data_IF_190996032124
#
_entry.id   IF_190996032124
#
_cell.length_a   1.000
_cell.length_b   1.000
_cell.length_c   1.000
_cell.angle_alpha   90.00
_cell.angle_beta   90.00
_cell.angle_gamma   90.00
#
_symmetry.space_group_name_H-M   'P 1'
#
loop_
_entity.id
_entity.type
_entity.pdbx_description
1 polymer ?
#
# COMPACT_ATOMS: atom_id res chain seq x y z
N UNK A 1 12.59 -0.71 29.55
CA UNK A 1 13.42 -1.28 28.81
C UNK A 1 11.89 -1.83 27.99
N UNK A 2 11.29 -1.42 26.83
CA UNK A 2 10.33 -2.17 26.43
C UNK A 2 11.12 -2.87 25.46
N UNK A 3 11.15 -4.18 25.43
CA UNK A 3 11.67 -5.10 24.09
C UNK A 3 11.02 -4.62 22.63
N UNK A 4 12.23 -4.08 21.64
CA UNK A 4 12.19 -4.07 20.88
C UNK A 4 11.35 -5.41 20.11
N UNK A 5 9.66 -5.38 19.76
CA UNK A 5 8.98 -6.20 19.21
C UNK A 5 9.52 -6.16 18.04
N UNK A 6 10.31 -7.22 17.27
CA UNK A 6 10.76 -7.30 15.93
C UNK A 6 9.63 -7.06 15.20
N UNK A 7 9.46 -6.11 14.44
CA UNK A 7 8.29 -5.72 13.26
C UNK A 7 8.65 -6.73 12.32
N UNK A 8 7.61 -7.78 11.89
CA UNK A 8 8.10 -9.10 11.56
C UNK A 8 7.25 -8.73 9.65
N UNK A 9 7.10 -7.39 9.43
CA UNK A 9 6.79 -6.68 8.25
C UNK A 9 7.61 -5.71 7.49
N UNK A 10 7.59 -5.53 6.09
CA UNK A 10 8.11 -4.31 5.77
C UNK A 10 7.21 -2.95 5.90
N UNK A 11 7.97 -2.14 6.83
CA UNK A 11 6.85 -1.03 6.68
C UNK A 11 6.80 0.23 5.19
N UNK A 12 5.59 0.14 4.86
CA UNK A 12 5.39 0.93 3.91
C UNK A 12 5.11 2.88 4.33
N UNK A 13 4.61 2.55 4.75
CA UNK A 13 3.66 4.15 5.47
C UNK A 13 2.66 3.98 6.45
N UNK A 14 3.14 4.54 7.83
CA UNK A 14 3.42 6.35 7.30
C UNK A 14 4.89 6.35 8.32
N UNK A 15 5.28 5.12 8.54
CA UNK A 15 6.41 4.99 9.61
C UNK A 15 7.67 4.71 8.09
N UNK A 16 8.77 4.97 8.37
CA UNK A 16 10.25 4.75 7.37
C UNK A 16 10.39 2.98 8.09
N UNK A 17 10.44 3.51 9.64
CA UNK A 17 11.03 1.68 10.32
C UNK A 17 10.22 1.73 11.75
N UNK A 18 10.24 1.36 12.48
CA UNK A 18 9.98 0.95 14.07
C UNK A 18 10.15 2.01 14.68
N UNK A 19 11.69 2.46 14.85
CA UNK A 19 12.14 3.70 15.70
C UNK A 19 11.45 4.82 15.37
N UNK A 20 10.87 5.08 14.32
CA UNK A 20 10.23 6.27 13.84
C UNK A 20 8.49 6.19 14.15
N UNK A 21 7.95 5.22 14.70
CA UNK A 21 6.88 4.19 14.85
C UNK A 21 6.64 4.87 16.78
N UNK A 22 7.90 4.08 17.07
CA UNK A 22 8.13 4.22 19.13
C UNK A 22 8.17 5.79 19.21
N UNK A 23 8.73 6.91 18.44
CA UNK A 23 8.60 8.11 18.72
C UNK A 23 7.71 8.79 18.78
N UNK A 24 6.94 8.67 17.37
CA UNK A 24 5.29 9.51 17.71
C UNK A 24 4.32 8.97 18.50
N UNK A 25 4.62 7.61 18.69
CA UNK A 25 3.56 6.55 20.17
C UNK A 25 4.40 7.37 21.51
N UNK A 26 5.12 7.78 21.80
CA UNK A 26 6.09 8.50 22.66
C UNK A 26 5.51 9.70 22.35
N UNK A 27 5.29 10.67 21.65
CA UNK A 27 4.48 11.87 21.32
C UNK A 27 3.03 11.83 21.84
N UNK A 28 2.31 10.85 21.25
CA UNK A 28 1.03 10.74 21.21
C UNK A 28 0.64 10.62 22.93
N UNK A 29 1.12 9.66 23.88
CA UNK A 29 0.70 9.58 24.84
C UNK A 29 1.22 10.89 25.95
N UNK A 30 1.90 11.87 25.36
CA UNK A 30 2.32 13.02 25.58
C UNK A 30 1.13 13.98 25.87
N UNK A 31 1.12 14.52 24.54
CA UNK A 31 0.16 15.35 23.59
C UNK A 31 -1.21 15.19 23.05
N UNK A 32 -1.74 13.75 22.51
CA UNK A 32 -2.49 12.96 21.63
C UNK A 32 -2.25 13.83 20.68
N UNK A 33 -0.59 13.86 19.32
CA UNK A 33 -0.71 14.24 18.43
C UNK A 33 -1.26 13.61 17.30
N UNK A 34 -1.72 13.91 16.00
CA UNK A 34 -2.32 12.96 14.75
C UNK A 34 -2.84 11.68 15.36
N UNK A 35 -3.90 11.84 15.90
CA UNK A 35 -4.35 10.62 16.51
C UNK A 35 -4.79 9.71 15.32
N UNK A 36 -5.41 10.33 14.02
CA UNK A 36 -5.49 9.22 12.81
C UNK A 36 -4.71 7.86 12.62
N UNK A 37 -3.14 8.25 13.62
CA UNK A 37 -2.12 6.50 12.99
C UNK A 37 -2.79 5.74 13.92
N UNK A 38 -3.80 5.75 14.82
CA UNK A 38 -4.68 4.60 15.22
C UNK A 38 -5.87 4.18 14.61
N UNK A 39 -6.14 4.79 13.98
CA UNK A 39 -7.35 4.41 12.83
C UNK A 39 -6.76 3.79 11.61
N UNK A 40 -6.88 2.35 11.43
CA UNK A 40 -6.72 1.31 9.99
C UNK A 40 -7.19 1.99 8.71
N UNK A 41 -8.27 2.63 8.90
CA UNK A 41 -9.13 3.01 8.00
C UNK A 41 -8.92 4.47 7.27
N UNK A 42 -8.53 5.51 8.52
CA UNK A 42 -8.23 6.71 8.13
C UNK A 42 -6.65 6.45 7.77
N UNK A 43 -6.13 5.82 8.15
CA UNK A 43 -4.57 5.45 7.57
C UNK A 43 -4.40 4.94 5.99
N UNK A 44 -5.26 3.71 5.76
CA UNK A 44 -5.61 3.15 4.48
C UNK A 44 -6.13 4.24 3.84
N UNK A 45 -6.91 5.24 3.98
CA UNK A 45 -6.80 6.05 2.89
C UNK A 45 -6.25 7.07 2.78
N UNK A 46 -5.62 7.31 4.01
CA UNK A 46 -4.38 8.42 3.84
C UNK A 46 -3.10 8.15 2.78
N UNK A 47 -2.79 7.08 2.84
CA UNK A 47 -1.88 6.18 1.76
C UNK A 47 -2.14 5.97 0.74
N UNK A 48 -3.70 5.89 0.57
CA UNK A 48 -4.00 5.58 -0.85
C UNK A 48 -4.03 7.08 -1.47
N UNK A 49 -4.68 7.81 -1.04
CA UNK A 49 -5.15 9.51 -1.81
C UNK A 49 -3.64 10.07 -1.80
N UNK A 50 -2.92 10.61 -0.52
CA UNK A 50 -1.39 10.91 -0.61
C UNK A 50 -0.44 10.88 -0.66
N UNK A 51 0.18 9.61 0.04
CA UNK A 51 0.97 8.92 -0.67
C UNK A 51 1.26 8.08 -1.90
N UNK A 52 0.00 7.40 -2.22
CA UNK A 52 -0.02 6.96 -3.64
C UNK A 52 -0.15 7.70 -5.06
N UNK A 53 -1.38 8.72 -4.33
CA UNK A 53 -1.47 9.77 -5.00
C UNK A 53 -3.06 9.35 -5.71
N UNK A 54 -4.00 8.51 -5.48
CA UNK A 54 -4.83 8.13 -6.26
C UNK A 54 -6.13 8.34 -5.70
N UNK A 55 -6.42 9.82 -5.60
CA UNK A 55 -7.39 10.44 -4.94
C UNK A 55 -8.58 10.08 -5.25
N UNK A 56 -9.23 9.64 -6.95
CA UNK A 56 -10.67 8.71 -6.62
C UNK A 56 -10.79 7.29 -6.43
N UNK A 57 -9.90 7.10 -5.53
CA UNK A 57 -10.19 5.85 -4.31
C UNK A 57 -10.09 6.72 -2.88
N UNK A 58 -11.49 7.19 -2.49
CA UNK A 58 -11.90 8.06 -1.40
C UNK A 58 -12.51 7.43 -0.50
N UNK A 59 -13.55 6.34 -0.50
CA UNK A 59 -13.80 6.17 0.60
C UNK A 59 -13.39 4.23 0.78
N UNK A 60 -13.54 3.86 2.30
CA UNK A 60 -13.55 2.78 2.68
C UNK A 60 -15.02 2.13 2.37
N UNK A 61 -14.82 0.93 2.33
CA UNK A 61 -15.87 -0.26 1.68
C UNK A 61 -16.09 -1.24 2.06
N UNK A 62 -17.43 -2.06 2.41
CA UNK A 62 -17.46 -3.17 2.44
C UNK A 62 -16.78 -4.73 2.44
N UNK A 63 -15.41 -4.31 2.29
CA UNK A 63 -14.08 -5.95 1.92
C UNK A 63 -13.39 -5.55 3.63
N UNK A 64 -13.54 -4.81 4.56
CA UNK A 64 -12.39 -4.84 5.36
C UNK A 64 -12.85 -6.01 6.71
N UNK A 65 -11.65 -6.63 6.87
CA UNK A 65 -11.48 -7.95 7.71
C UNK A 65 -10.58 -7.89 8.53
N UNK A 66 -10.63 -8.02 9.75
CA UNK A 66 -9.73 -8.34 10.82
C UNK A 66 -10.42 -8.69 12.06
N UNK A 67 -9.51 -9.04 12.97
CA UNK A 67 -10.00 -8.90 14.45
C UNK A 67 -9.81 -7.65 15.61
N UNK A 68 -10.61 -7.08 15.43
CA UNK A 68 -11.16 -6.24 16.54
C UNK A 68 -10.34 -6.03 17.77
N UNK A 69 -9.03 -5.41 17.83
CA UNK A 69 -7.86 -5.06 18.79
C UNK A 69 -6.77 -5.85 18.35
N UNK A 70 -6.89 -6.53 17.34
CA UNK A 70 -5.86 -7.32 16.76
C UNK A 70 -4.74 -6.50 16.20
N UNK A 71 -3.57 -7.07 15.86
CA UNK A 71 -2.46 -6.75 15.83
C UNK A 71 -2.05 -6.52 13.64
N UNK A 72 -3.22 -7.17 13.56
CA UNK A 72 -3.41 -7.12 11.47
C UNK A 72 -4.93 -6.66 11.33
N UNK A 73 -5.15 -5.72 10.16
CA UNK A 73 -6.03 -5.67 9.94
C UNK A 73 -6.77 -5.18 8.44
N UNK A 74 -7.10 -6.09 7.98
CA UNK A 74 -7.47 -5.74 6.05
C UNK A 74 -8.75 -4.85 5.86
N UNK A 75 -8.49 -3.96 5.15
CA UNK A 75 -9.41 -2.06 5.19
C UNK A 75 -9.54 -2.33 3.27
N UNK A 76 -10.71 -2.66 3.15
CA UNK A 76 -11.04 -2.38 1.50
C UNK A 76 -11.40 -1.09 1.42
N UNK A 77 -10.51 -0.39 0.05
CA UNK A 77 -10.52 0.96 0.03
C UNK A 77 -11.14 1.14 -1.65
N UNK A 78 -11.83 2.01 -1.78
CA UNK A 78 -13.02 2.23 -3.35
C UNK A 78 -13.39 3.80 -3.65
N UNK A 79 -14.20 3.44 -4.37
CA UNK A 79 -15.12 4.67 -4.19
C UNK A 79 -16.53 4.33 -4.88
N UNK A 80 -17.11 5.07 -5.24
CA UNK A 80 -18.70 4.99 -5.57
C UNK A 80 -18.93 5.04 -7.23
N UNK A 81 -19.17 3.93 -7.95
CA UNK A 81 -19.63 4.31 -9.15
C UNK A 81 -20.85 5.07 -9.47
N UNK A 82 -21.09 5.66 -10.92
CA UNK A 82 -22.52 6.62 -11.00
C UNK A 82 -23.50 6.20 -10.73
N UNK A 83 -23.51 5.07 -10.33
CA UNK A 83 -25.21 4.36 -10.09
C UNK A 83 -25.06 4.49 -8.33
N UNK A 84 -24.15 5.03 -7.65
CA UNK A 84 -24.25 4.66 -6.39
C UNK A 84 -23.72 3.29 -5.94
N UNK A 85 -23.18 2.28 -6.60
CA UNK A 85 -22.94 1.42 -6.27
C UNK A 85 -20.85 1.31 -5.56
N UNK A 86 -20.87 0.88 -4.18
CA UNK A 86 -19.37 0.90 -3.69
C UNK A 86 -18.17 -0.18 -4.56
N UNK A 87 -17.69 0.44 -5.44
CA UNK A 87 -16.39 -0.28 -6.12
C UNK A 87 -14.97 -0.64 -5.07
N UNK A 88 -14.84 -1.90 -4.54
CA UNK A 88 -13.34 -1.85 -4.18
C UNK A 88 -12.01 -1.97 -5.22
N UNK A 89 -11.43 -0.66 -4.85
CA UNK A 89 -10.22 -1.27 -5.58
C UNK A 89 -9.41 -1.69 -5.04
N UNK A 90 -8.94 -1.60 -3.85
CA UNK A 90 -7.70 -2.24 -3.35
C UNK A 90 -8.24 -2.79 -1.84
N UNK A 91 -7.75 -4.22 -1.67
CA UNK A 91 -7.64 -4.29 0.37
C UNK A 91 -6.32 -4.36 0.43
N UNK A 92 -6.45 -3.41 1.63
CA UNK A 92 -4.71 -2.56 2.15
C UNK A 92 -4.60 -3.79 3.35
N UNK A 93 -3.25 -4.52 3.37
CA UNK A 93 -3.20 -5.03 4.39
C UNK A 93 -2.15 -4.05 5.69
N UNK A 94 -2.95 -3.78 6.50
CA UNK A 94 -1.98 -2.78 7.98
C UNK A 94 -1.91 -3.86 9.04
N UNK A 95 -1.06 -3.80 9.78
CA UNK A 95 0.05 -4.02 10.82
C UNK A 95 0.23 -3.29 12.20
N UNK A 96 -0.10 -3.69 13.59
CA UNK A 96 -0.05 -2.64 14.58
C UNK A 96 1.30 -2.71 14.23
N UNK A 97 2.52 -1.69 14.59
CA UNK A 97 4.08 -1.28 14.64
C UNK A 97 4.02 -0.42 15.81
N UNK A 98 5.25 -0.94 16.71
CA UNK A 98 5.40 -1.08 17.85
C UNK A 98 4.63 -1.64 19.10
N UNK A 99 4.46 -1.30 20.33
CA UNK A 99 4.05 -1.93 21.14
C UNK A 99 2.38 -1.24 22.00
N UNK A 100 2.02 -2.19 22.70
CA UNK A 100 0.58 -1.67 23.20
C UNK A 100 -0.49 -1.47 22.74
N UNK A 101 -1.93 -1.23 23.11
CA UNK A 101 -2.75 -0.61 23.02
C UNK A 101 -3.24 0.55 21.59
N UNK A 102 -2.26 1.53 21.90
CA UNK A 102 -1.52 2.63 21.12
C UNK A 102 -0.75 2.52 19.90
N UNK A 103 -0.20 1.03 19.58
CA UNK A 103 0.70 0.64 18.47
C UNK A 103 -0.04 1.02 17.68
N UNK A 104 0.51 2.30 16.24
CA UNK A 104 0.00 2.69 15.51
C UNK A 104 -0.36 1.87 14.52
N UNK A 105 -1.08 1.97 13.11
CA UNK A 105 -1.14 1.32 12.06
C UNK A 105 -0.14 1.16 11.12
N UNK A 106 0.00 0.90 10.37
CA UNK A 106 1.10 0.64 9.55
C UNK A 106 0.68 -0.45 8.33
N UNK A 107 0.61 0.21 6.62
CA UNK A 107 0.19 -0.48 5.71
C UNK A 107 1.90 -0.72 5.50
N UNK A 108 1.39 -2.23 4.91
CA UNK A 108 2.18 -3.17 4.87
C UNK A 108 2.46 -4.10 4.05
N UNK A 109 0.60 -3.70 2.76
CA UNK A 109 0.81 -4.89 1.46
C UNK A 109 -0.70 -4.45 0.85
N UNK A 110 -0.98 -4.75 0.16
CA UNK A 110 -2.43 -5.23 -0.48
C UNK A 110 -2.55 -6.86 -0.52
N UNK A 111 -3.41 -7.66 -0.70
CA UNK A 111 -4.05 -8.63 -0.50
C UNK A 111 -5.31 -8.88 -1.88
N UNK A 112 -5.47 -10.02 -2.25
CA UNK A 112 -7.14 -9.86 -2.97
C UNK A 112 -6.89 -9.12 -4.36
N UNK A 113 -8.20 -9.31 -4.62
CA UNK A 113 -8.46 -8.74 -5.78
C UNK A 113 -8.67 -8.60 -7.50
N UNK A 114 -8.64 -8.28 -8.62
CA UNK A 114 -8.53 -8.74 -9.62
C UNK A 114 -7.67 -8.15 -10.03
N UNK A 115 -6.37 -8.43 -9.55
CA UNK A 115 -5.15 -7.17 -9.83
C UNK A 115 -3.94 -7.53 -8.75
N UNK A 116 -2.78 -8.29 -9.08
CA UNK A 116 -2.11 -8.58 -8.49
C UNK A 116 -0.83 -8.35 -8.44
N UNK A 117 0.66 -8.39 -7.71
CA UNK A 117 2.25 -8.16 -7.85
C UNK A 117 2.76 -9.32 -6.59
N UNK A 118 3.07 -10.25 -7.56
CA UNK A 118 3.85 -11.24 -7.05
C UNK A 118 5.45 -11.18 -7.56
N UNK A 119 5.92 -10.55 -8.33
CA UNK A 119 7.49 -9.80 -8.09
C UNK A 119 7.27 -8.26 -7.89
N UNK A 120 8.41 -8.05 -7.44
CA UNK A 120 8.92 -9.14 -6.29
C UNK A 120 8.69 -9.51 -4.89
N UNK A 121 9.05 -10.80 -4.54
CA UNK A 121 8.35 -11.21 -3.10
C UNK A 121 8.54 -10.12 -2.52
N UNK A 122 7.41 -10.01 -1.57
CA UNK A 122 7.06 -9.21 -0.46
C UNK A 122 8.29 -9.41 0.67
N UNK A 123 9.25 -8.62 0.64
CA UNK A 123 10.63 -8.27 1.52
C UNK A 123 11.77 -8.24 0.87
N UNK A 124 11.58 -8.87 -0.72
CA UNK A 124 12.89 -9.51 -1.31
C UNK A 124 13.64 -7.79 -1.23
N UNK A 125 15.56 -8.37 -1.45
CA UNK A 125 16.43 -7.51 -1.86
C UNK A 125 15.67 -7.57 -2.72
N UNK A 126 15.90 -5.94 -3.10
CA UNK A 126 16.26 -5.82 -5.10
C UNK A 126 16.98 -4.74 -6.09
N UNK A 127 17.55 -4.45 -6.91
CA UNK A 127 18.07 -3.64 -7.62
C UNK A 127 17.35 -2.86 -8.36
N UNK A 128 17.96 -2.08 -8.95
CA UNK A 128 17.29 -1.08 -10.15
C UNK A 128 18.27 -1.55 -11.62
N UNK A 129 17.40 -2.06 -12.31
CA UNK A 129 15.96 -2.05 -12.97
C UNK A 129 15.29 -3.20 -12.34
N UNK A 130 14.11 -2.67 -11.59
CA UNK A 130 13.28 -3.93 -10.70
C UNK A 130 12.36 -4.45 -11.80
N UNK A 131 12.26 -5.86 -12.19
CA UNK A 131 11.41 -6.53 -12.81
C UNK A 131 10.36 -6.80 -11.85
N UNK A 132 8.99 -6.36 -12.06
CA UNK A 132 7.58 -6.30 -11.50
C UNK A 132 6.81 -7.74 -12.71
N UNK A 133 6.01 -8.15 -11.63
CA UNK A 133 4.97 -9.08 -12.44
C UNK A 133 4.08 -9.42 -11.77
N UNK A 134 2.83 -9.87 -12.55
CA UNK A 134 1.76 -10.37 -11.10
C UNK A 134 0.51 -10.73 -12.62
N UNK A 135 -0.83 -11.04 -11.88
CA UNK A 135 -1.88 -11.16 -12.92
C UNK A 135 -2.69 -10.03 -12.55
N UNK A 136 -3.44 -10.23 -13.49
CA UNK A 136 -5.09 -9.60 -13.48
C UNK A 136 -6.11 -10.17 -14.78
N UNK A 137 -7.32 -10.00 -13.86
CA UNK A 137 -8.28 -10.43 -14.37
C UNK A 137 -9.17 -8.79 -14.74
N UNK A 138 -9.65 -8.53 -16.40
CA UNK A 138 -10.27 -7.21 -16.24
C UNK A 138 -9.85 -7.19 -17.91
N UNK A 139 -10.75 -6.15 -18.43
CA UNK A 139 -10.86 -6.23 -19.96
C UNK A 139 -10.05 -5.15 -20.86
N UNK A 140 -9.27 -5.35 -21.37
CA UNK A 140 -8.41 -3.90 -21.95
C UNK A 140 -7.65 -3.02 -20.88
N UNK A 141 -7.03 -3.50 -20.09
CA UNK A 141 -6.33 -2.72 -19.00
C UNK A 141 -5.20 -1.91 -19.43
N UNK A 142 -4.76 -0.78 -18.92
CA UNK A 142 -3.17 -0.13 -18.98
C UNK A 142 -2.58 -0.01 -17.96
N UNK A 143 -1.96 -0.71 -17.09
CA UNK A 143 -1.48 -0.53 -16.16
C UNK A 143 -0.09 0.31 -16.13
N UNK A 144 -0.72 1.10 -15.07
CA UNK A 144 0.98 2.15 -14.12
C UNK A 144 1.42 1.55 -13.09
N UNK A 145 2.40 1.59 -13.41
CA UNK A 145 3.40 0.78 -12.01
C UNK A 145 4.12 1.64 -11.78
N UNK A 146 4.22 2.18 -10.60
CA UNK A 146 5.25 2.84 -9.39
C UNK A 146 6.42 2.39 -8.20
N UNK A 147 7.08 2.62 -8.15
CA UNK A 147 8.22 2.64 -7.18
C UNK A 147 8.02 3.66 -6.36
N UNK A 148 7.65 3.80 -5.07
CA UNK A 148 8.04 4.97 -4.43
C UNK A 148 8.61 4.82 -2.80
N UNK A 149 9.57 5.57 -2.06
CA UNK A 149 10.26 5.61 -0.57
C UNK A 149 9.34 6.60 -0.22
N UNK A 150 9.41 6.64 1.41
CA UNK A 150 8.93 7.61 2.27
C UNK A 150 9.82 8.32 2.18
N UNK A 151 9.24 9.74 2.46
CA UNK A 151 9.82 10.86 2.42
C UNK A 151 9.73 11.71 1.22
N UNK A 152 9.65 11.14 0.07
CA UNK A 152 9.46 11.73 -1.07
C UNK A 152 8.02 11.93 -2.07
N UNK A 153 7.57 12.99 -1.96
CA UNK A 153 6.41 13.07 -2.69
C UNK A 153 5.87 12.58 -4.16
N UNK A 154 6.95 12.51 -4.98
CA UNK A 154 7.35 11.86 -6.27
C UNK A 154 7.56 10.50 -6.34
N UNK A 155 6.74 9.59 -7.01
CA UNK A 155 7.50 8.26 -7.49
C UNK A 155 9.14 8.26 -7.33
N UNK A 156 10.01 7.59 -7.30
CA UNK A 156 11.46 7.03 -7.70
C UNK A 156 11.36 6.76 -8.52
N UNK A 157 10.59 5.94 -9.64
CA UNK A 157 10.18 4.83 -10.77
C UNK A 157 9.14 4.73 -11.18
N UNK A 158 8.78 5.02 -12.34
CA UNK A 158 7.34 4.95 -12.94
C UNK A 158 7.47 4.20 -13.86
N UNK A 159 6.91 3.46 -15.19
CA UNK A 159 6.26 2.82 -16.22
C UNK A 159 4.74 2.82 -16.45
N UNK A 160 4.17 3.34 -17.36
CA UNK A 160 3.04 3.05 -17.76
C UNK A 160 2.51 2.98 -19.21
N UNK A 161 1.54 2.01 -19.46
CA UNK A 161 0.88 1.62 -20.53
C UNK A 161 1.34 0.44 -21.25
N UNK A 162 1.65 -0.45 -19.60
CA UNK A 162 1.66 -1.70 -20.10
C UNK A 162 -0.07 -2.29 -20.38
N UNK A 163 0.13 -3.25 -21.40
CA UNK A 163 -0.77 -3.73 -21.96
C UNK A 163 -0.98 -4.93 -20.95
N UNK A 164 -2.32 -5.20 -20.70
CA UNK A 164 -2.45 -6.42 -19.58
C UNK A 164 -4.39 -6.33 -19.97
N UNK A 165 -4.59 -7.57 -19.61
CA UNK A 165 -6.10 -8.18 -19.41
C UNK A 165 -6.66 -9.09 -20.00
N UNK A 166 -7.80 -9.82 -19.55
CA UNK A 166 -7.59 -11.37 -19.63
C UNK A 166 -8.47 -11.67 -18.53
N UNK A 167 -8.52 -13.20 -18.64
CA UNK A 167 -8.61 -13.65 -16.90
C UNK A 167 -7.58 -14.61 -16.01
N UNK A 168 -7.50 -14.24 -15.19
CA UNK A 168 -5.85 -14.40 -14.65
C UNK A 168 -4.70 -14.04 -15.69
N UNK A 169 -4.62 -13.41 -16.44
CA UNK A 169 -3.77 -12.96 -17.47
C UNK A 169 -2.39 -12.70 -16.54
N UNK A 170 -0.56 -12.99 -17.04
CA UNK A 170 0.08 -13.01 -16.59
C UNK A 170 0.38 -10.84 -16.66
N UNK A 171 1.14 -10.39 -16.36
CA UNK A 171 1.38 -8.89 -16.71
C UNK A 171 3.03 -8.63 -16.17
N UNK A 172 3.82 -8.26 -17.07
CA UNK A 172 5.18 -7.73 -16.21
C UNK A 172 5.90 -6.42 -16.92
N UNK A 173 6.60 -5.87 -16.15
CA UNK A 173 7.09 -4.70 -16.58
C UNK A 173 8.29 -4.44 -15.76
N UNK A 174 9.77 -3.27 -16.38
CA UNK A 174 10.80 -3.17 -16.20
C UNK A 174 10.86 -1.55 -15.13
N UNK A 175 11.13 -1.76 -14.43
CA UNK A 175 10.70 -0.44 -14.08
C UNK A 175 12.20 0.25 -13.53
N UNK A 176 13.07 1.41 -14.37
CA UNK A 176 14.01 1.72 -13.37
C UNK A 176 13.73 2.77 -12.40
N UNK A 177 14.71 3.02 -11.63
CA UNK A 177 14.25 3.33 -10.20
C UNK A 177 15.79 3.97 -9.47
N UNK A 178 15.41 5.35 -8.71
CA UNK A 178 16.86 5.92 -7.81
C UNK A 178 16.35 5.85 -6.50
N UNK A 179 17.39 5.06 -5.64
CA UNK A 179 16.59 5.08 -4.47
C UNK A 179 18.09 4.92 -3.66
N UNK A 180 18.31 5.44 -2.29
CA UNK A 180 19.48 4.90 -1.33
C UNK A 180 19.21 3.79 -0.93
N UNK A 181 20.46 3.10 -0.82
CA UNK A 181 20.81 1.60 -0.29
C UNK A 181 19.80 1.24 1.05
N UNK A 182 19.36 1.05 1.55
CA UNK A 182 18.52 0.19 2.93
C UNK A 182 17.02 0.75 2.59
N UNK A 183 16.98 1.36 1.73
CA UNK A 183 15.46 2.06 1.79
C UNK A 183 14.53 0.85 1.36
N UNK A 184 13.62 1.00 2.53
CA UNK A 184 11.88 0.33 1.40
C UNK A 184 11.33 1.23 0.35
N UNK A 185 11.07 -0.14 -0.27
CA UNK A 185 10.76 0.59 -1.31
C UNK A 185 8.73 0.01 -1.49
N UNK A 186 8.04 1.03 -1.92
CA UNK A 186 6.82 0.88 -1.98
C UNK A 186 6.56 0.03 -3.92
N UNK A 187 5.87 -0.69 -4.07
CA UNK A 187 5.69 -1.22 -5.49
C UNK A 187 4.19 -0.91 -5.32
N UNK A 188 3.79 0.23 -6.15
CA UNK A 188 2.37 -0.05 -6.64
C UNK A 188 2.16 -0.11 -8.01
N UNK A 189 1.31 -0.87 -8.26
CA UNK A 189 0.34 -1.30 -9.86
C UNK A 189 -0.90 -0.74 -9.59
N UNK A 190 -1.50 0.27 -10.74
CA UNK A 190 -3.25 0.31 -10.82
C UNK A 190 -3.14 0.28 -12.59
N UNK A 191 -4.42 0.34 -12.42
CA UNK A 191 -4.85 0.45 -13.56
C UNK A 191 -6.32 1.09 -13.54
N UNK A 192 -7.47 1.52 -14.11
CA UNK A 192 -8.69 2.49 -14.64
C UNK A 192 -8.64 3.06 -15.91
N UNK A 193 -9.61 4.14 -15.82
CA UNK A 193 -9.80 5.06 -17.39
C UNK A 193 -10.95 4.87 -17.44
N UNK A 194 -11.74 3.66 -16.89
CA UNK A 194 -13.31 3.75 -17.32
C UNK A 194 -14.43 4.16 -16.79
N UNK A 195 -14.49 3.51 -15.81
CA UNK A 195 -15.49 4.49 -14.47
C UNK A 195 -14.57 5.66 -13.39
N UNK A 196 -13.46 5.49 -13.32
CA UNK A 196 -12.84 5.93 -12.81
C UNK A 196 -11.04 6.20 -12.96
N UNK A 197 -10.66 7.00 -12.31
CA UNK A 197 -8.65 7.29 -12.71
C UNK A 197 -8.12 6.20 -12.73
N UNK A 198 -8.27 5.75 -11.12
CA UNK A 198 -7.85 4.37 -10.35
C UNK A 198 -9.33 3.51 -10.60
N UNK A 199 -9.68 2.09 -11.06
CA UNK A 199 -10.23 0.91 -10.42
C UNK A 199 -9.82 -0.02 -9.76
N UNK A 200 -8.72 -0.24 -10.16
CA UNK A 200 -7.89 -1.53 -9.48
C UNK A 200 -6.54 -1.09 -9.48
N UNK A 201 -6.12 -1.72 -7.84
CA UNK A 201 -4.71 -1.14 -7.73
C UNK A 201 -3.90 -2.59 -6.70
N UNK A 202 -2.84 -3.12 -6.58
CA UNK A 202 -1.89 -3.57 -5.51
C UNK A 202 -0.85 -3.28 -5.27
N UNK A 203 -0.46 -3.06 -4.26
CA UNK A 203 0.98 -3.33 -3.76
C UNK A 203 1.79 -4.15 -2.59
N UNK A 204 3.17 -3.95 -2.97
CA UNK A 204 3.96 -5.04 -2.40
C UNK A 204 5.47 -4.02 -1.72
N UNK A 205 5.75 -4.37 -0.52
CA UNK A 205 6.99 -3.99 -0.29
C UNK A 205 8.25 -4.51 -0.92
N UNK A 206 9.46 -4.19 -1.28
CA UNK A 206 10.98 -4.26 -1.02
C UNK A 206 11.66 -3.78 -0.34
N UNK A 207 13.15 -3.93 -0.53
CA UNK A 207 14.05 -3.44 0.55
C UNK A 207 15.64 -3.14 -0.77
N UNK A 208 16.24 -2.04 -0.63
CA UNK A 208 17.09 -2.18 -1.55
C UNK A 208 18.28 -1.69 -0.87
#
# INVERSE_FOLDING_TARGET
MAQQGDFEFVPLWPFRDEAEAVEWQAGYRTNGVEPWHLDAEMTALAFTQEYLGMRTVDQVVDASRGIAGGSERFVGVGFAAPNGAQITAAVLHLARIGGGDDAPWEVVGSEGGTLSVEAPRYGAKVASPLAVRGHITGVDESLTVQIRVHGRTEPVGMVSGIAAGGMDDPWSATVPYTAAPGSVLTIAVSTGGHIAEVEHFAVTGARC
#
